data_IF_175574958183
#
_entry.id   IF_175574958183
#
_cell.length_a   1.000
_cell.length_b   1.000
_cell.length_c   1.000
_cell.angle_alpha   90.00
_cell.angle_beta   90.00
_cell.angle_gamma   90.00
#
_symmetry.space_group_name_H-M   'P 1'
#
loop_
_entity.id
_entity.type
_entity.pdbx_description
1 polymer ?
#
# COMPACT_ATOMS: atom_id res chain seq x y z
N UNK A 1 -10.89 -8.03 -20.28
CA UNK A 1 -11.46 -6.98 -21.11
C UNK A 1 -10.81 -5.55 -20.97
N UNK A 2 -10.36 -5.21 -22.04
CA UNK A 2 -9.27 -3.49 -22.03
C UNK A 2 -9.90 -2.97 -21.11
N UNK A 3 -9.16 -2.42 -20.30
CA UNK A 3 -9.64 -0.84 -19.04
C UNK A 3 -9.72 0.18 -19.90
N UNK A 4 -10.82 0.75 -20.12
CA UNK A 4 -11.49 2.61 -20.81
C UNK A 4 -10.51 3.08 -20.38
N UNK A 5 -10.22 3.86 -21.25
CA UNK A 5 -9.27 5.10 -21.48
C UNK A 5 -9.82 6.42 -20.49
N UNK A 6 -8.97 6.53 -19.15
CA UNK A 6 -9.44 7.40 -18.30
C UNK A 6 -8.31 8.35 -17.91
N UNK A 7 -7.06 8.34 -18.75
CA UNK A 7 -6.36 9.22 -18.64
C UNK A 7 -4.93 8.71 -17.90
N UNK A 8 -4.20 9.40 -17.24
CA UNK A 8 -2.92 9.09 -16.56
C UNK A 8 -3.16 8.14 -15.40
N UNK A 9 -2.78 7.05 -15.15
CA UNK A 9 -3.16 5.48 -14.20
C UNK A 9 -1.68 5.36 -13.26
N UNK A 10 -2.27 5.34 -12.07
CA UNK A 10 -1.11 4.44 -11.28
C UNK A 10 -2.00 3.18 -10.88
N UNK A 11 -0.97 2.13 -10.19
CA UNK A 11 -1.09 1.00 -9.56
C UNK A 11 -1.11 1.44 -7.88
N UNK A 12 -2.33 0.81 -7.20
CA UNK A 12 -2.70 1.22 -6.05
C UNK A 12 -2.54 -0.85 -5.54
N UNK A 13 -1.95 -0.86 -4.78
CA UNK A 13 -1.33 -2.20 -3.93
C UNK A 13 -1.68 -2.54 -2.46
N UNK A 14 -3.13 -1.68 -1.95
CA UNK A 14 -3.43 -1.17 -0.48
C UNK A 14 -3.05 -2.75 0.60
N UNK A 15 -2.89 -3.74 0.07
CA UNK A 15 -2.22 -4.40 0.89
C UNK A 15 -0.85 -5.55 0.50
N UNK A 16 -0.41 -4.59 -0.42
CA UNK A 16 0.91 -5.41 -1.11
C UNK A 16 0.50 -6.34 -2.40
N UNK A 17 1.37 -7.59 -2.74
CA UNK A 17 1.33 -7.81 -3.84
C UNK A 17 0.42 -8.99 -3.79
N UNK A 18 0.11 -9.60 -2.49
CA UNK A 18 -0.78 -10.68 -2.35
C UNK A 18 -1.76 -10.41 -2.00
N UNK A 19 -2.51 -8.67 -2.29
CA UNK A 19 -3.91 -8.39 -2.23
C UNK A 19 -4.43 -7.45 -3.49
N UNK A 20 -5.52 -6.80 -3.34
CA UNK A 20 -6.10 -6.42 -4.60
C UNK A 20 -5.60 -5.59 -4.67
N UNK A 21 -5.63 -5.41 -6.67
CA UNK A 21 -4.52 -4.44 -7.28
C UNK A 21 -5.62 -3.58 -7.80
N UNK A 22 -5.53 -2.38 -7.96
CA UNK A 22 -6.40 -1.11 -8.37
C UNK A 22 -5.41 -0.41 -9.35
N UNK A 23 -6.08 -0.18 -10.44
CA UNK A 23 -5.75 0.88 -11.34
C UNK A 23 -6.35 1.79 -10.85
N UNK A 24 -6.23 3.01 -10.84
CA UNK A 24 -6.39 4.10 -9.84
C UNK A 24 -5.92 5.42 -11.38
N UNK A 25 -7.27 6.23 -10.94
CA UNK A 25 -7.02 7.84 -12.38
C UNK A 25 -7.16 8.78 -11.38
N UNK A 26 -7.33 10.08 -11.79
CA UNK A 26 -7.42 11.15 -11.16
C UNK A 26 -8.42 11.83 -10.20
N UNK A 27 -10.04 10.69 -10.91
CA UNK A 27 -11.13 10.75 -9.88
C UNK A 27 -10.68 10.54 -8.59
N UNK A 28 -9.97 9.37 -8.37
CA UNK A 28 -9.29 9.04 -6.76
C UNK A 28 -8.65 10.11 -5.93
N UNK A 29 -7.56 10.75 -6.75
CA UNK A 29 -7.51 12.03 -6.22
C UNK A 29 -8.01 13.38 -6.06
N UNK A 30 -9.47 13.16 -6.56
CA UNK A 30 -10.25 14.31 -6.06
C UNK A 30 -11.22 13.58 -5.04
N UNK A 31 -11.34 12.86 -4.64
CA UNK A 31 -11.79 11.87 -3.30
C UNK A 31 -10.60 12.24 -2.42
N UNK A 32 -9.56 11.83 -2.18
CA UNK A 32 -8.81 11.80 -1.80
C UNK A 32 -8.48 13.71 -0.84
N UNK A 33 -9.11 14.30 -1.52
CA UNK A 33 -9.20 15.70 -1.13
C UNK A 33 -9.90 15.86 0.66
N UNK A 34 -10.91 14.97 0.07
CA UNK A 34 -12.24 14.85 1.25
C UNK A 34 -11.65 13.96 2.59
N UNK A 35 -10.96 12.78 1.88
CA UNK A 35 -10.05 12.04 3.17
C UNK A 35 -9.20 11.52 2.83
N UNK A 36 -8.42 11.42 3.21
CA UNK A 36 -6.84 11.13 2.53
C UNK A 36 -6.20 9.71 2.57
N UNK A 37 -7.18 8.71 3.12
CA UNK A 37 -7.08 7.21 3.39
C UNK A 37 -7.34 6.59 1.77
N UNK A 38 -6.57 5.59 1.74
CA UNK A 38 -6.91 4.49 0.69
C UNK A 38 -7.94 3.99 0.83
N UNK A 39 -8.50 3.46 2.10
CA UNK A 39 -9.55 2.54 2.43
C UNK A 39 -10.59 3.45 2.04
N UNK A 40 -10.54 5.01 2.61
CA UNK A 40 -11.77 5.36 2.10
C UNK A 40 -12.21 5.97 0.74
N UNK A 41 -11.65 5.97 -0.02
CA UNK A 41 -11.27 6.53 -1.36
C UNK A 41 -11.72 5.29 -1.91
N UNK A 42 -11.54 3.95 -2.13
CA UNK A 42 -11.73 2.81 -2.16
C UNK A 42 -13.23 2.38 -1.71
N UNK A 43 -13.90 2.29 -0.94
CA UNK A 43 -15.07 2.37 0.09
C UNK A 43 -15.92 3.14 -0.70
N UNK A 44 -15.71 4.72 -1.06
CA UNK A 44 -16.82 5.42 -2.04
C UNK A 44 -16.30 4.71 -3.25
N UNK A 45 -15.38 4.74 -3.88
CA UNK A 45 -15.76 4.14 -5.21
C UNK A 45 -16.53 3.39 -5.82
N UNK A 46 -16.01 1.90 -4.76
CA UNK A 46 -16.68 0.92 -4.90
C UNK A 46 -17.97 0.88 -4.36
N UNK A 47 -18.60 1.74 -3.49
CA UNK A 47 -19.96 1.98 -3.00
C UNK A 47 -20.56 2.84 -4.36
N UNK A 48 -20.01 3.29 -5.24
CA UNK A 48 -20.69 4.07 -6.00
C UNK A 48 -20.58 2.60 -7.31
N UNK A 49 -19.71 2.18 -7.12
CA UNK A 49 -19.73 1.27 -8.56
C UNK A 49 -21.10 0.38 -8.56
N UNK A 50 -21.07 -0.04 -6.93
CA UNK A 50 -22.54 -1.09 -6.55
C UNK A 50 -23.74 -0.46 -6.94
N UNK A 51 -23.84 0.66 -6.55
CA UNK A 51 -24.92 1.60 -6.77
C UNK A 51 -25.44 1.37 -8.56
N UNK A 52 -24.45 1.76 -9.06
CA UNK A 52 -24.47 1.28 -10.82
C UNK A 52 -24.83 0.01 -11.65
N UNK A 53 -24.53 -1.02 -10.37
CA UNK A 53 -24.66 -2.16 -10.51
C UNK A 53 -23.60 -3.20 -11.13
N UNK A 54 -22.43 -2.42 -10.65
CA UNK A 54 -21.40 -3.43 -11.04
C UNK A 54 -21.27 -4.40 -10.33
N UNK A 55 -20.55 -5.37 -10.38
CA UNK A 55 -20.31 -6.34 -9.19
C UNK A 55 -19.29 -6.45 -8.40
N UNK A 56 -18.99 -7.12 -7.19
CA UNK A 56 -18.34 -7.01 -6.10
C UNK A 56 -17.05 -6.65 -6.73
N UNK A 57 -16.10 -6.83 -5.81
CA UNK A 57 -14.52 -6.74 -6.36
C UNK A 57 -14.09 -8.13 -6.28
N UNK A 58 -13.53 -8.85 -7.02
CA UNK A 58 -13.23 -10.05 -7.23
C UNK A 58 -11.50 -10.91 -6.37
N UNK A 59 -10.43 -9.61 -5.95
CA UNK A 59 -9.51 -9.93 -5.50
C UNK A 59 -10.33 -10.58 -3.82
N UNK A 60 -9.23 -11.70 -3.09
CA UNK A 60 -9.30 -11.79 -1.61
C UNK A 60 -8.07 -10.55 -1.21
N UNK A 61 -8.53 -10.63 0.17
CA UNK A 61 -7.58 -9.72 0.83
C UNK A 61 -6.83 -10.51 1.61
N UNK A 62 -5.72 -10.64 2.42
CA UNK A 62 -4.93 -11.31 3.01
C UNK A 62 -5.04 -10.77 4.37
N UNK A 63 -5.98 -11.90 4.51
CA UNK A 63 -7.01 -11.55 6.71
C UNK A 63 -5.63 -11.76 7.76
N UNK A 64 -4.88 -12.08 7.43
CA UNK A 64 -3.86 -12.87 8.69
C UNK A 64 -2.78 -11.12 8.74
N UNK A 65 -2.85 -10.28 7.85
CA UNK A 65 -1.95 -9.10 7.66
C UNK A 65 -2.86 -8.06 8.43
N UNK A 66 -2.40 -7.98 9.82
CA UNK A 66 -2.83 -6.78 10.19
C UNK A 66 -2.01 -5.41 9.92
N UNK A 67 -2.36 -4.67 10.28
CA UNK A 67 -1.77 -3.07 10.72
C UNK A 67 -0.69 -3.27 11.51
N UNK A 68 0.74 -2.35 11.29
CA UNK A 68 1.51 -1.76 12.27
C UNK A 68 0.86 -1.40 13.08
N UNK A 69 1.26 -1.19 13.98
CA UNK A 69 0.72 -0.64 15.17
C UNK A 69 2.33 0.91 14.88
N UNK A 70 2.09 2.18 15.61
CA UNK A 70 2.55 3.02 14.85
C UNK A 70 3.91 3.22 16.03
N UNK A 71 4.38 2.62 16.88
CA UNK A 71 5.66 1.80 17.61
C UNK A 71 6.43 0.93 16.64
N UNK A 72 5.79 -0.02 15.71
CA UNK A 72 6.31 -0.75 15.20
C UNK A 72 6.82 -0.40 13.64
N UNK A 73 6.09 0.59 13.14
CA UNK A 73 6.29 1.55 12.22
C UNK A 73 7.27 2.31 12.52
N UNK A 74 8.14 2.85 13.39
CA UNK A 74 9.19 3.26 14.06
C UNK A 74 10.37 2.11 13.91
N UNK A 75 9.64 0.65 14.63
CA UNK A 75 11.00 0.08 14.94
C UNK A 75 10.99 -0.35 13.75
N UNK A 76 10.54 -0.67 12.74
CA UNK A 76 10.96 -0.92 11.50
C UNK A 76 11.50 0.29 10.43
N UNK A 77 11.48 1.51 10.63
CA UNK A 77 11.99 2.70 9.73
C UNK A 77 13.68 2.69 10.95
N UNK A 78 13.94 1.99 11.89
CA UNK A 78 15.40 2.04 12.47
C UNK A 78 15.85 0.85 12.14
N UNK A 79 14.90 -0.42 12.03
CA UNK A 79 16.06 -1.70 11.64
C UNK A 79 16.45 -1.51 10.19
N UNK A 80 15.41 -1.13 9.18
CA UNK A 80 15.67 -1.20 7.84
C UNK A 80 17.13 0.75 7.76
N UNK A 81 17.16 1.17 8.58
CA UNK A 81 18.30 2.24 8.63
C UNK A 81 19.40 1.71 8.81
N UNK A 82 19.20 0.53 10.19
CA UNK A 82 20.39 -0.25 10.65
C UNK A 82 21.03 -1.47 9.71
N UNK A 83 20.02 -1.83 8.62
CA UNK A 83 20.68 -2.24 7.90
C UNK A 83 21.12 -2.13 6.36
N UNK A 84 21.23 -0.23 6.60
CA UNK A 84 21.68 0.16 5.07
C UNK A 84 20.79 0.77 4.42
N UNK A 85 19.34 0.71 4.63
CA UNK A 85 18.23 0.76 3.79
C UNK A 85 17.97 2.09 4.43
N UNK A 86 18.21 3.21 4.36
CA UNK A 86 17.67 4.72 4.68
C UNK A 86 16.34 4.74 4.47
N UNK A 87 15.55 5.44 5.68
CA UNK A 87 14.47 5.60 5.64
C UNK A 87 14.42 7.17 5.95
N UNK A 88 15.34 7.73 5.44
CA UNK A 88 15.76 9.63 6.09
C UNK A 88 14.79 10.00 7.36
N UNK A 89 14.96 8.97 8.41
CA UNK A 89 13.90 9.46 9.60
C UNK A 89 13.37 8.67 10.62
N UNK A 90 12.95 8.23 10.87
CA UNK A 90 12.24 7.70 12.13
C UNK A 90 10.88 8.18 12.97
N UNK A 91 9.93 8.69 12.42
CA UNK A 91 8.44 9.24 12.40
C UNK A 91 6.77 8.32 12.08
N UNK A 92 7.51 7.35 12.54
CA UNK A 92 6.25 6.28 12.23
C UNK A 92 4.91 6.38 10.77
N UNK A 93 5.69 7.40 9.98
CA UNK A 93 5.20 7.53 8.82
C UNK A 93 5.14 6.61 7.80
N UNK A 94 4.46 6.04 6.82
CA UNK A 94 5.11 5.03 6.47
C UNK A 94 5.19 5.99 4.73
N UNK A 95 5.98 7.22 4.71
CA UNK A 95 6.13 7.33 3.53
C UNK A 95 6.65 7.06 2.24
N UNK A 96 7.05 7.82 1.35
CA UNK A 96 7.80 7.49 -0.07
C UNK A 96 9.62 6.71 0.28
N UNK A 97 10.13 7.59 1.30
CA UNK A 97 11.15 7.36 1.91
C UNK A 97 11.59 5.78 2.64
N UNK A 98 10.31 5.34 3.37
CA UNK A 98 10.27 4.53 3.79
C UNK A 98 9.95 2.84 2.98
N UNK A 99 8.64 3.52 1.94
CA UNK A 99 8.61 2.63 1.18
C UNK A 99 9.59 2.39 0.27
N UNK A 100 10.19 2.95 -0.04
CA UNK A 100 11.17 3.07 -0.91
C UNK A 100 12.72 1.71 -0.60
N UNK A 101 12.91 2.37 0.86
CA UNK A 101 13.59 1.35 1.83
C UNK A 101 12.94 0.05 1.61
N UNK A 102 12.00 -0.08 2.38
CA UNK A 102 11.32 -1.39 2.16
C UNK A 102 11.29 -1.83 1.06
N UNK A 103 11.27 -1.12 0.05
CA UNK A 103 11.60 -1.94 -2.03
C UNK A 103 12.58 -2.92 -1.52
N UNK A 104 13.75 -1.84 -1.61
CA UNK A 104 15.17 -2.00 -1.61
C UNK A 104 15.71 -3.71 -0.22
N UNK A 105 15.50 -3.39 0.78
CA UNK A 105 14.94 -4.25 1.34
C UNK A 105 14.86 -5.65 0.97
N UNK A 106 13.30 -5.79 0.65
CA UNK A 106 12.48 -6.85 -0.02
C UNK A 106 13.44 -7.31 -1.30
N UNK A 107 13.98 -6.39 -1.84
CA UNK A 107 14.91 -6.84 -2.92
C UNK A 107 16.00 -7.72 -2.62
N UNK A 108 16.91 -7.04 -1.86
CA UNK A 108 18.14 -7.42 -0.99
C UNK A 108 17.67 -9.25 -0.63
N UNK A 109 16.42 -9.64 -0.05
CA UNK A 109 16.07 -11.03 0.54
C UNK A 109 15.36 -12.09 -0.70
N UNK A 110 15.15 -11.64 -2.34
CA UNK A 110 14.50 -12.13 -2.89
C UNK A 110 12.85 -12.40 -2.86
N UNK A 111 12.66 -11.08 -2.28
CA UNK A 111 10.86 -10.80 -2.32
C UNK A 111 10.34 -9.75 -3.21
N UNK A 112 9.13 -9.94 -3.80
CA UNK A 112 8.56 -8.69 -4.60
C UNK A 112 8.77 -7.64 -3.90
N UNK A 113 9.63 -7.02 -4.56
CA UNK A 113 9.78 -5.40 -4.01
C UNK A 113 8.27 -4.22 -4.40
N UNK A 114 7.05 -4.12 -3.71
CA UNK A 114 6.09 -4.34 -3.52
C UNK A 114 6.14 -2.54 -2.58
N UNK A 115 7.06 -2.68 -1.59
CA UNK A 115 6.99 -1.74 -0.50
C UNK A 115 6.00 -1.56 0.33
N UNK A 116 5.37 -2.49 0.37
CA UNK A 116 4.34 -2.71 1.48
C UNK A 116 4.77 -2.99 3.05
N UNK A 117 4.43 -2.01 3.76
CA UNK A 117 4.87 -2.35 5.50
C UNK A 117 4.02 -3.44 6.24
N UNK A 118 4.20 -4.27 6.04
CA UNK A 118 3.27 -5.57 6.10
C UNK A 118 3.81 -5.80 8.39
N UNK A 119 3.83 -6.19 8.55
CA UNK A 119 3.74 -7.41 10.12
C UNK A 119 5.27 -8.38 9.49
N UNK A 120 4.92 -9.37 8.23
CA UNK A 120 5.99 -10.00 7.62
C UNK A 120 7.16 -9.90 7.75
N UNK A 121 7.09 -8.37 7.24
CA UNK A 121 8.47 -7.46 6.36
C UNK A 121 9.32 -6.76 7.96
N UNK A 122 8.39 -6.41 9.17
CA UNK A 122 8.73 -6.58 10.54
C UNK A 122 9.44 -7.80 11.04
N UNK A 123 8.94 -8.41 10.97
CA UNK A 123 9.56 -10.02 11.23
C UNK A 123 11.22 -10.26 10.82
N UNK A 124 11.22 -10.01 9.46
CA UNK A 124 11.95 -10.73 9.02
C UNK A 124 13.38 -9.22 9.25
N UNK A 125 13.19 -8.05 9.60
CA UNK A 125 13.93 -7.24 9.75
C UNK A 125 14.62 -7.39 11.53
N UNK A 126 13.70 -8.44 12.24
CA UNK A 126 14.35 -8.84 13.76
C UNK A 126 15.45 -9.62 13.24
#
# INVERSE_FOLDING_TARGET
>A
RPVPNHGQASILLPAGSQGAAFMIFNNFHVIERYNTADAYVIGVGHLSDRIAGAGPLNADWPRDDRNLRFREKQEMQKLLTARGFNTQGVDGIIGPNTIQAIRRFQSSVGLVPDGYASYEILKRLR
#
